data_IF_744896434511
#
_entry.id   IF_744896434511
#
_cell.length_a   1.000
_cell.length_b   1.000
_cell.length_c   1.000
_cell.angle_alpha   90.00
_cell.angle_beta   90.00
_cell.angle_gamma   90.00
#
_symmetry.space_group_name_H-M   'P 1'
#
loop_
_entity.id
_entity.type
_entity.pdbx_description
1 polymer ?
#
# COMPACT_ATOMS: atom_id res chain seq x y z
N UNK A 1 -36.75 -28.84 -18.67
CA UNK A 1 -35.42 -28.20 -18.90
C UNK A 1 -35.86 -26.72 -18.92
N UNK A 2 -35.46 -26.17 -18.46
CA UNK A 2 -35.07 -24.55 -18.75
C UNK A 2 -33.94 -23.82 -17.41
N UNK A 3 -32.79 -23.91 -17.29
CA UNK A 3 -31.70 -23.13 -16.98
C UNK A 3 -32.17 -22.25 -15.29
N UNK A 4 -31.45 -22.93 -13.93
CA UNK A 4 -31.29 -22.04 -13.21
C UNK A 4 -30.61 -20.87 -13.43
N UNK A 5 -31.22 -19.45 -13.10
CA UNK A 5 -30.16 -18.31 -13.33
C UNK A 5 -29.40 -18.28 -12.12
N UNK A 6 -28.17 -18.59 -12.19
CA UNK A 6 -26.80 -18.64 -11.32
C UNK A 6 -26.79 -16.97 -11.26
N UNK A 7 -27.36 -16.24 -10.18
CA UNK A 7 -27.22 -14.86 -9.84
C UNK A 7 -25.73 -14.90 -9.12
N UNK A 8 -25.04 -14.37 -9.76
CA UNK A 8 -23.29 -13.72 -9.56
C UNK A 8 -23.28 -12.92 -9.14
N UNK A 9 -23.57 -13.04 -7.97
CA UNK A 9 -23.41 -11.59 -6.62
C UNK A 9 -21.51 -11.61 -6.63
N UNK A 10 -21.23 -10.50 -7.38
CA UNK A 10 -20.43 -9.68 -7.51
C UNK A 10 -19.91 -8.81 -6.47
N UNK A 11 -18.91 -9.42 -4.98
CA UNK A 11 -18.97 -8.53 -4.14
C UNK A 11 -18.07 -7.28 -5.02
N UNK A 12 -18.14 -5.88 -3.89
CA UNK A 12 -17.87 -5.00 -4.46
C UNK A 12 -16.66 -5.04 -3.38
N UNK A 13 -15.32 -4.29 -3.79
CA UNK A 13 -14.72 -4.11 -2.29
C UNK A 13 -15.28 -2.47 -2.05
N UNK A 14 -15.87 -2.28 -0.81
CA UNK A 14 -16.10 -0.69 -0.16
C UNK A 14 -14.59 -0.15 0.23
N UNK A 15 -15.21 0.85 0.21
CA UNK A 15 -14.08 2.07 0.76
C UNK A 15 -13.10 1.14 2.03
N UNK A 16 -11.87 2.12 1.66
CA UNK A 16 -10.91 1.84 2.92
C UNK A 16 -11.21 2.89 3.54
N UNK A 17 -12.15 2.70 4.74
CA UNK A 17 -11.80 3.33 5.96
C UNK A 17 -10.99 2.86 7.29
N UNK A 18 -10.67 3.45 8.29
CA UNK A 18 -9.52 3.28 9.38
C UNK A 18 -8.30 3.20 8.85
N UNK A 19 -7.66 3.92 7.98
CA UNK A 19 -5.96 3.70 7.64
C UNK A 19 -5.60 4.58 8.92
N UNK A 20 -4.50 4.31 9.50
CA UNK A 20 -3.90 4.70 10.38
C UNK A 20 -2.43 4.96 10.28
N UNK A 21 -1.59 5.67 10.06
CA UNK A 21 -0.03 5.78 10.11
C UNK A 21 0.60 5.14 11.37
N UNK A 22 1.25 3.92 11.44
CA UNK A 22 2.53 3.57 12.35
C UNK A 22 3.20 4.80 12.77
N UNK A 23 3.22 5.58 14.18
CA UNK A 23 4.32 6.18 14.63
C UNK A 23 5.31 6.11 14.75
N UNK A 24 5.68 4.66 14.79
CA UNK A 24 6.45 4.19 15.94
C UNK A 24 7.97 3.61 14.72
N UNK A 25 9.10 5.12 14.94
CA UNK A 25 10.32 5.12 14.01
C UNK A 25 11.59 4.07 14.45
N UNK A 26 10.91 3.01 15.28
CA UNK A 26 11.55 1.77 15.44
C UNK A 26 11.38 1.02 15.96
N UNK A 27 9.86 0.35 15.30
CA UNK A 27 9.36 -1.42 14.87
C UNK A 27 9.38 -1.61 13.36
N UNK A 28 9.62 -2.74 13.25
CA UNK A 28 9.50 -3.54 12.24
C UNK A 28 8.28 -3.62 11.87
N UNK A 29 7.88 -2.79 10.43
CA UNK A 29 6.50 -2.74 9.59
C UNK A 29 5.90 -3.96 9.25
N UNK A 30 5.44 -4.90 10.20
CA UNK A 30 4.77 -6.17 10.19
C UNK A 30 3.16 -5.70 9.63
N UNK A 31 3.08 -6.17 8.70
CA UNK A 31 1.55 -5.96 7.70
C UNK A 31 0.84 -7.41 8.13
N UNK A 32 -0.63 -6.50 8.52
CA UNK A 32 -1.91 -7.50 8.82
C UNK A 32 -1.97 -8.68 7.92
N UNK A 33 -1.98 -7.70 6.73
CA UNK A 33 -2.21 -8.62 5.72
C UNK A 33 -0.70 -9.49 4.94
N UNK A 34 -0.07 -10.25 5.41
CA UNK A 34 1.37 -10.38 4.94
C UNK A 34 1.60 -10.52 3.25
N UNK A 35 2.39 -10.28 2.90
CA UNK A 35 2.72 -10.70 1.18
C UNK A 35 3.19 -12.08 1.11
N UNK A 36 4.00 -12.43 1.60
CA UNK A 36 4.56 -13.68 1.66
C UNK A 36 3.97 -14.67 2.98
N UNK A 37 3.77 -15.78 2.89
CA UNK A 37 3.51 -16.92 3.99
C UNK A 37 4.05 -16.46 5.27
N UNK A 38 5.90 -16.45 4.84
CA UNK A 38 6.26 -16.71 6.02
C UNK A 38 6.58 -14.87 6.57
N UNK A 39 7.10 -14.48 5.63
CA UNK A 39 6.77 -12.80 5.42
C UNK A 39 6.23 -11.89 5.50
N UNK A 40 6.06 -10.95 6.35
CA UNK A 40 5.32 -9.86 6.85
C UNK A 40 5.67 -8.41 6.29
N UNK A 41 6.93 -8.59 6.06
CA UNK A 41 8.02 -7.38 5.80
C UNK A 41 7.01 -6.36 4.64
N UNK A 42 6.71 -4.96 5.05
CA UNK A 42 6.37 -4.00 4.00
C UNK A 42 7.67 -3.50 3.27
N UNK A 43 7.83 -4.54 2.14
CA UNK A 43 9.28 -4.35 1.35
C UNK A 43 8.64 -4.54 -0.41
N UNK A 44 9.57 -3.95 -1.38
CA UNK A 44 9.12 -3.72 -2.69
C UNK A 44 9.57 -5.13 -3.12
N UNK A 45 10.68 -5.34 -2.54
CA UNK A 45 11.54 -6.30 -3.12
C UNK A 45 10.91 -7.96 -2.53
N UNK A 46 10.40 -8.01 -1.66
CA UNK A 46 9.15 -8.66 -0.95
C UNK A 46 7.63 -8.38 -2.09
N UNK A 47 7.04 -7.24 -2.13
CA UNK A 47 5.97 -7.38 -2.97
C UNK A 47 6.97 -7.72 -4.44
N UNK A 48 7.79 -7.57 -5.36
CA UNK A 48 7.87 -8.38 -6.61
C UNK A 48 8.37 -9.33 -6.69
N UNK A 49 8.34 -10.17 -5.75
CA UNK A 49 9.21 -11.69 -5.37
C UNK A 49 7.62 -12.76 -5.66
N UNK A 50 6.75 -11.90 -5.43
CA UNK A 50 5.32 -12.96 -5.42
C UNK A 50 4.16 -11.93 -6.27
N UNK A 51 4.80 -11.01 -6.88
CA UNK A 51 3.90 -10.38 -7.75
C UNK A 51 3.56 -11.14 -9.07
N UNK A 52 3.86 -12.27 -9.84
CA UNK A 52 3.95 -13.07 -10.87
C UNK A 52 2.80 -14.02 -10.62
N UNK A 53 2.26 -14.12 -8.82
CA UNK A 53 1.27 -15.24 -8.80
C UNK A 53 -0.21 -14.36 -9.25
N UNK A 54 -0.19 -13.04 -9.39
CA UNK A 54 -1.45 -12.27 -9.41
C UNK A 54 -1.37 -11.21 -10.36
N UNK A 55 -0.35 -10.80 -10.87
CA UNK A 55 0.15 -9.70 -12.22
C UNK A 55 1.39 -10.29 -12.89
N UNK A 56 0.99 -9.80 -14.05
CA UNK A 56 2.54 -9.47 -15.14
C UNK A 56 3.52 -8.80 -14.07
N UNK A 57 4.71 -8.82 -14.13
CA UNK A 57 5.84 -8.50 -13.86
C UNK A 57 6.08 -6.70 -14.30
N UNK A 58 5.53 -6.60 -15.59
CA UNK A 58 5.34 -5.68 -16.30
C UNK A 58 4.44 -4.60 -15.78
N UNK A 59 3.27 -5.25 -15.48
CA UNK A 59 1.90 -4.59 -14.71
C UNK A 59 2.14 -4.19 -13.11
N UNK A 60 2.91 -5.02 -12.53
CA UNK A 60 3.36 -5.11 -11.17
C UNK A 60 4.00 -3.74 -10.61
N UNK A 61 5.49 -3.47 -11.71
CA UNK A 61 6.30 -2.66 -12.08
C UNK A 61 5.98 -1.05 -12.54
N UNK A 62 4.42 -0.81 -13.12
CA UNK A 62 3.98 -0.08 -13.61
C UNK A 62 3.14 0.51 -12.44
N UNK A 63 2.51 0.04 -11.92
CA UNK A 63 1.34 0.23 -10.11
C UNK A 63 2.65 0.59 -9.16
N UNK A 64 3.54 0.14 -9.31
CA UNK A 64 4.17 0.29 -8.20
C UNK A 64 5.07 2.09 -8.66
N UNK A 65 5.19 2.11 -9.86
CA UNK A 65 5.51 3.53 -10.26
C UNK A 65 4.29 4.93 -10.17
N UNK A 66 3.42 3.93 -10.64
CA UNK A 66 1.96 4.99 -10.40
C UNK A 66 1.81 5.71 -9.01
N UNK A 67 1.80 4.54 -7.57
CA UNK A 67 1.86 4.39 -6.39
C UNK A 67 2.73 5.67 -5.83
N UNK A 68 4.01 5.27 -6.76
CA UNK A 68 5.38 6.37 -6.11
C UNK A 68 5.17 7.58 -6.54
N UNK A 69 4.70 7.57 -7.76
CA UNK A 69 4.13 8.94 -8.14
C UNK A 69 2.78 9.79 -7.68
N UNK A 70 1.85 9.28 -7.26
CA UNK A 70 1.21 9.93 -6.38
C UNK A 70 1.70 10.38 -5.26
N UNK A 71 2.32 9.00 -4.37
CA UNK A 71 2.70 9.25 -2.67
C UNK A 71 3.84 10.43 -2.53
N UNK A 72 5.27 10.72 -4.17
CA UNK A 72 5.69 11.42 -3.80
C UNK A 72 5.68 13.39 -3.64
N UNK A 73 4.08 13.57 -3.81
CA UNK A 73 3.57 14.91 -3.44
C UNK A 73 3.28 14.62 -2.26
N UNK A 74 2.71 14.36 -1.19
CA UNK A 74 2.15 13.89 -0.49
C UNK A 74 2.00 15.07 0.43
N UNK A 75 3.45 15.37 1.12
CA UNK A 75 3.69 16.43 2.00
C UNK A 75 3.00 17.97 0.85
N UNK A 76 2.90 18.00 0.01
CA UNK A 76 2.54 19.30 -0.86
C UNK A 76 0.66 19.40 -0.56
N UNK A 77 0.76 18.27 -0.78
CA UNK A 77 -1.10 18.27 -0.69
C UNK A 77 -1.32 18.51 0.84
N UNK A 78 -0.53 17.56 1.79
CA UNK A 78 -1.05 17.79 3.29
C UNK A 78 -0.96 19.70 3.60
N UNK A 79 0.37 20.24 3.16
CA UNK A 79 0.43 21.56 3.44
C UNK A 79 -0.60 22.80 3.01
N UNK A 80 -0.86 22.30 1.45
CA UNK A 80 -2.16 22.99 1.03
C UNK A 80 -3.54 22.42 1.42
N UNK A 81 -3.60 21.45 2.34
CA UNK A 81 -5.00 21.03 3.53
C UNK A 81 -4.59 21.69 4.53
N UNK A 82 -3.24 22.31 5.04
CA UNK A 82 -3.09 23.24 6.33
C UNK A 82 -3.20 22.14 7.16
N UNK A 83 -1.91 20.96 7.09
CA UNK A 83 -1.29 19.99 7.62
C UNK A 83 -0.37 21.06 8.49
N UNK A 84 -0.18 20.99 10.32
CA UNK A 84 0.68 21.60 10.64
C UNK A 84 2.18 20.78 10.13
N UNK A 85 3.60 21.66 10.14
CA UNK A 85 4.85 21.33 9.86
C UNK A 85 5.43 19.85 10.11
N UNK A 86 4.58 20.30 12.19
CA UNK A 86 5.36 19.35 12.79
C UNK A 86 4.88 17.91 12.64
N UNK A 87 3.81 17.85 12.33
CA UNK A 87 2.81 16.98 12.15
C UNK A 87 3.22 16.00 10.32
N UNK A 88 3.70 17.18 9.57
CA UNK A 88 3.96 16.82 8.40
C UNK A 88 5.64 16.22 8.57
N UNK A 89 6.54 16.55 9.19
CA UNK A 89 7.85 15.94 9.70
C UNK A 89 7.86 14.53 10.68
N UNK A 90 6.96 14.85 11.27
CA UNK A 90 6.36 12.89 11.79
C UNK A 90 6.05 11.62 10.81
N UNK A 91 5.32 12.66 10.20
CA UNK A 91 4.83 11.40 8.95
C UNK A 91 6.49 11.77 7.23
N UNK A 92 6.85 12.42 7.34
CA UNK A 92 8.21 12.07 6.27
C UNK A 92 8.87 10.75 7.12
N UNK A 93 9.05 10.44 8.26
CA UNK A 93 9.49 8.92 8.81
C UNK A 93 8.16 7.64 8.57
N UNK A 94 7.36 8.01 7.60
CA UNK A 94 6.43 6.92 6.80
C UNK A 94 6.96 7.07 5.66
N UNK A 95 7.62 7.65 4.65
CA UNK A 95 7.63 7.61 3.53
C UNK A 95 9.18 8.12 2.92
N UNK A 96 10.02 8.46 3.69
CA UNK A 96 11.64 9.30 3.16
C UNK A 96 12.01 8.16 4.11
N UNK A 97 12.32 6.65 3.33
CA UNK A 97 13.10 5.70 4.19
C UNK A 97 13.88 5.00 3.18
N UNK A 98 15.27 5.05 3.25
CA UNK A 98 16.30 4.26 2.52
C UNK A 98 16.27 2.72 3.16
N UNK A 99 15.50 1.88 1.93
CA UNK A 99 15.60 0.15 2.57
C UNK A 99 16.74 -0.05 3.32
N UNK A 100 16.96 -0.46 4.59
CA UNK A 100 17.81 -0.58 5.30
C UNK A 100 18.00 -1.89 5.13
N UNK A 101 19.16 -2.94 4.43
CA UNK A 101 19.01 -3.72 4.07
C UNK A 101 19.55 -5.26 5.14
#
# INVERSE_FOLDING_TARGET
>A
MSTLTHMASAARLEHCADMQAQDNASSIRVLSARIDFEDGTASIDLLRSVAEYFVTMVDADAIIAECRAVTSRWGDFAHARGAPPSEVRMMETAFEHEETR
#
